data_IF_091854680317
#
_entry.id   IF_091854680317
#
_cell.length_a   1.000
_cell.length_b   1.000
_cell.length_c   1.000
_cell.angle_alpha   90.00
_cell.angle_beta   90.00
_cell.angle_gamma   90.00
#
_symmetry.space_group_name_H-M   'P 1'
#
loop_
_entity.id
_entity.type
_entity.pdbx_description
1 polymer ?
#
# COMPACT_ATOMS: atom_id res chain seq x y z
N UNK A 1 5.99 -17.68 -22.60
CA UNK A 1 6.43 -17.36 -21.02
C UNK A 1 5.08 -18.08 -20.59
N UNK A 2 5.45 -18.92 -20.22
CA UNK A 2 3.81 -19.78 -19.42
C UNK A 2 3.77 -18.77 -18.40
N UNK A 3 2.40 -18.41 -17.99
CA UNK A 3 2.13 -17.64 -16.61
C UNK A 3 2.15 -18.99 -15.66
N UNK A 4 3.12 -19.25 -14.87
CA UNK A 4 3.05 -19.42 -13.52
C UNK A 4 1.70 -19.05 -12.84
N UNK A 5 0.67 -20.36 -12.45
CA UNK A 5 -0.36 -20.23 -11.97
C UNK A 5 0.26 -19.34 -10.39
N UNK A 6 0.04 -17.78 -10.75
CA UNK A 6 0.41 -16.99 -9.22
C UNK A 6 -0.54 -17.79 -7.87
N UNK A 7 0.10 -18.71 -6.94
CA UNK A 7 -0.87 -18.94 -6.03
C UNK A 7 -1.72 -18.03 -5.16
N UNK A 8 -2.96 -17.54 -4.92
CA UNK A 8 -3.84 -16.91 -4.49
C UNK A 8 -3.01 -16.16 -2.96
N UNK A 9 -2.95 -16.83 -2.32
CA UNK A 9 -1.75 -16.17 -1.55
C UNK A 9 -1.00 -15.16 -1.64
N UNK A 10 -0.04 -15.05 -2.85
CA UNK A 10 0.71 -14.39 -3.40
C UNK A 10 -0.18 -13.15 -4.29
N UNK A 11 -1.01 -13.76 -4.67
CA UNK A 11 -1.98 -12.38 -5.28
C UNK A 11 -2.42 -11.51 -4.18
N UNK A 12 -3.14 -11.96 -2.97
CA UNK A 12 -3.24 -11.41 -2.44
C UNK A 12 -2.40 -10.46 -1.07
N UNK A 13 -1.30 -11.14 -0.83
CA UNK A 13 0.03 -10.54 -0.38
C UNK A 13 0.58 -9.12 -1.38
N UNK A 14 0.01 -9.69 -2.62
CA UNK A 14 1.06 -8.19 -3.37
C UNK A 14 -0.22 -6.98 -3.18
N UNK A 15 -1.55 -7.88 -3.47
CA UNK A 15 -2.48 -6.42 -2.45
C UNK A 15 -2.16 -5.76 -1.68
N UNK A 16 -1.93 -6.61 -0.41
CA UNK A 16 -1.66 -6.22 0.81
C UNK A 16 -0.49 -5.00 0.74
N UNK A 17 0.58 -5.77 0.21
CA UNK A 17 1.63 -4.78 -0.30
C UNK A 17 1.33 -3.72 -0.52
N UNK A 18 0.80 -3.14 -1.85
CA UNK A 18 0.50 -1.93 -2.29
C UNK A 18 -0.54 -1.20 -1.27
N UNK A 19 -1.26 -1.73 -0.73
CA UNK A 19 -2.07 -0.93 0.55
C UNK A 19 -1.56 -0.40 1.70
N UNK A 20 -0.45 -1.52 2.06
CA UNK A 20 0.34 -0.92 2.58
C UNK A 20 1.02 0.67 2.32
N UNK A 21 1.90 0.06 1.21
CA UNK A 21 2.74 1.12 1.20
C UNK A 21 1.50 2.40 0.34
N UNK A 22 0.66 2.65 0.15
CA UNK A 22 -0.31 3.83 0.15
C UNK A 22 -0.87 4.41 1.15
N UNK A 23 -1.38 3.26 2.54
CA UNK A 23 -1.32 4.26 3.95
C UNK A 23 -0.29 4.35 4.30
N UNK A 24 1.07 4.04 4.23
CA UNK A 24 2.13 4.32 4.94
C UNK A 24 2.53 5.63 4.22
N UNK A 25 2.66 5.81 2.74
CA UNK A 25 2.58 7.18 2.00
C UNK A 25 1.40 8.15 2.63
N UNK A 26 0.16 7.81 2.05
CA UNK A 26 -1.09 8.41 2.96
C UNK A 26 -0.89 8.83 4.13
N UNK A 27 -0.48 7.81 5.25
CA UNK A 27 -0.29 8.43 6.60
C UNK A 27 0.73 9.07 6.71
N UNK A 28 1.67 9.41 6.23
CA UNK A 28 2.89 10.10 6.28
C UNK A 28 2.61 11.43 6.02
N UNK A 29 2.10 11.64 4.54
CA UNK A 29 1.59 12.87 4.14
C UNK A 29 0.49 13.44 4.69
N UNK A 30 -0.42 13.07 5.24
CA UNK A 30 -1.51 13.25 6.37
C UNK A 30 -1.22 13.80 7.46
N UNK A 31 -0.11 12.96 8.29
CA UNK A 31 0.57 13.29 9.76
C UNK A 31 1.45 14.43 9.58
N UNK A 32 2.15 14.47 8.29
CA UNK A 32 2.48 15.95 8.06
C UNK A 32 1.75 17.20 7.67
N UNK A 33 0.84 17.24 7.16
CA UNK A 33 -0.30 18.23 6.47
C UNK A 33 -1.31 18.35 8.20
N UNK A 34 -1.30 17.31 8.98
CA UNK A 34 -2.35 17.29 10.30
C UNK A 34 -1.24 18.12 11.25
N UNK A 35 -0.05 17.68 11.53
CA UNK A 35 1.19 18.44 12.15
C UNK A 35 1.49 20.05 11.79
N UNK A 36 1.54 20.18 10.80
CA UNK A 36 1.19 21.61 10.19
C UNK A 36 0.14 22.27 10.23
N UNK A 37 -0.96 21.85 10.86
CA UNK A 37 -2.07 22.37 10.72
C UNK A 37 -2.77 23.21 9.75
N UNK A 38 -2.54 22.40 8.61
CA UNK A 38 -2.88 22.04 6.83
C UNK A 38 -4.73 22.23 6.96
N UNK A 39 -4.58 20.88 8.08
CA UNK A 39 -6.36 19.68 7.97
C UNK A 39 -6.45 19.54 9.46
#
# INVERSE_FOLDING_TARGET
MSKKPTSTFSKITKVVIWVMLIAMVGGSIFGALASLGII
#
